data_IF_566455167452
#
_entry.id   IF_566455167452
#
_cell.length_a   1.000
_cell.length_b   1.000
_cell.length_c   1.000
_cell.angle_alpha   90.00
_cell.angle_beta   90.00
_cell.angle_gamma   90.00
#
_symmetry.space_group_name_H-M   'P 1'
#
loop_
_entity.id
_entity.type
_entity.pdbx_description
1 polymer ?
#
# COMPACT_ATOMS: atom_id res chain seq x y z
N UNK A 1 26.71 -13.73 -21.16
CA UNK A 1 27.29 -12.71 -19.89
C UNK A 1 26.03 -12.34 -18.94
N UNK A 2 26.41 -13.21 -18.25
CA UNK A 2 25.14 -13.58 -17.19
C UNK A 2 25.52 -12.17 -16.20
N UNK A 3 23.67 -11.99 -16.40
CA UNK A 3 22.57 -11.34 -15.56
C UNK A 3 23.58 -10.89 -14.08
N UNK A 4 24.20 -10.36 -13.46
CA UNK A 4 24.13 -10.56 -11.64
C UNK A 4 23.28 -9.73 -11.35
N UNK A 5 22.29 -10.98 -10.72
CA UNK A 5 21.15 -10.63 -10.16
C UNK A 5 21.38 -10.04 -8.74
N UNK A 6 20.97 -8.63 -8.71
CA UNK A 6 21.80 -8.04 -7.57
C UNK A 6 20.97 -8.43 -6.16
N UNK A 7 21.54 -9.60 -5.54
CA UNK A 7 20.70 -9.91 -3.84
C UNK A 7 20.66 -9.04 -3.16
N UNK A 8 18.93 -8.73 -3.48
CA UNK A 8 18.43 -8.27 -1.98
C UNK A 8 19.29 -8.44 -0.96
N UNK A 9 20.09 -8.37 0.22
CA UNK A 9 20.47 -8.98 1.25
C UNK A 9 18.99 -9.05 2.23
N UNK A 10 18.55 -10.43 1.96
CA UNK A 10 17.83 -10.96 2.91
C UNK A 10 18.31 -10.75 4.28
N UNK A 11 17.93 -9.68 4.95
CA UNK A 11 18.48 -9.63 6.12
C UNK A 11 17.14 -9.64 7.32
N UNK A 12 17.13 -9.38 8.16
CA UNK A 12 16.14 -9.08 9.27
C UNK A 12 14.79 -8.15 8.86
N UNK A 13 14.84 -7.14 7.77
CA UNK A 13 14.27 -6.29 7.90
C UNK A 13 13.85 -6.23 5.75
N UNK A 14 13.88 -7.05 5.73
CA UNK A 14 13.43 -8.09 4.13
C UNK A 14 12.92 -9.20 4.16
N UNK A 15 12.05 -10.31 3.58
CA UNK A 15 11.69 -11.15 3.83
C UNK A 15 11.13 -11.33 2.08
N UNK A 16 11.19 -12.01 1.37
CA UNK A 16 10.73 -12.26 0.22
C UNK A 16 9.63 -13.70 0.22
N UNK A 17 8.96 -13.68 0.09
CA UNK A 17 7.63 -14.97 0.01
C UNK A 17 8.11 -15.60 -1.24
N UNK A 18 7.59 -17.05 -1.49
CA UNK A 18 7.47 -18.06 -2.03
C UNK A 18 6.60 -17.47 -3.57
N UNK A 19 5.50 -16.71 -2.90
CA UNK A 19 4.23 -15.97 -3.88
C UNK A 19 4.94 -14.96 -4.76
N UNK A 20 6.32 -14.41 -4.08
CA UNK A 20 6.78 -12.84 -5.29
C UNK A 20 6.39 -11.87 -4.10
N UNK A 21 5.96 -11.94 -3.24
CA UNK A 21 5.46 -10.51 -2.47
C UNK A 21 6.99 -10.09 -1.72
N UNK A 22 7.42 -9.36 -1.54
CA UNK A 22 8.61 -8.58 -0.72
C UNK A 22 8.06 -7.95 0.60
N UNK A 23 8.42 -8.45 1.49
CA UNK A 23 7.89 -7.98 2.71
C UNK A 23 9.12 -7.02 3.57
N UNK A 24 8.40 -5.73 3.53
CA UNK A 24 9.78 -4.55 4.20
C UNK A 24 9.28 -4.51 5.54
N UNK A 25 9.62 -4.94 6.36
CA UNK A 25 9.65 -5.00 8.06
C UNK A 25 10.87 -4.41 8.76
N UNK A 26 11.28 -4.06 9.70
CA UNK A 26 11.79 -3.29 10.80
C UNK A 26 11.60 -2.88 12.02
N UNK A 27 12.33 -4.13 12.40
CA UNK A 27 12.34 -3.46 14.30
C UNK A 27 13.31 -2.18 14.22
N UNK A 28 12.25 -1.37 15.26
CA UNK A 28 12.97 -0.05 15.44
C UNK A 28 13.11 0.27 17.28
N UNK A 29 14.00 0.75 17.42
CA UNK A 29 14.73 1.28 18.93
C UNK A 29 13.28 1.49 19.59
N UNK A 30 13.07 2.63 19.23
CA UNK A 30 12.18 3.36 19.42
C UNK A 30 11.14 4.08 18.23
N UNK A 31 9.50 4.23 18.71
CA UNK A 31 8.83 4.58 17.04
C UNK A 31 9.40 6.01 16.79
N UNK A 32 9.66 6.55 17.89
CA UNK A 32 10.11 8.20 17.58
C UNK A 32 11.74 8.39 17.20
N UNK A 33 12.53 7.25 16.62
CA UNK A 33 13.95 7.07 16.27
C UNK A 33 13.81 8.04 15.18
N UNK A 34 14.63 9.18 15.85
CA UNK A 34 15.26 10.49 14.68
C UNK A 34 15.54 10.24 13.47
N UNK A 35 15.52 10.47 12.41
CA UNK A 35 16.00 10.84 10.81
C UNK A 35 17.32 10.81 11.45
N UNK A 36 17.87 9.68 11.02
CA UNK A 36 19.57 9.84 10.38
C UNK A 36 19.79 9.57 9.45
N UNK A 37 20.55 9.70 8.86
CA UNK A 37 21.19 9.87 7.42
C UNK A 37 22.23 7.73 7.45
N UNK A 38 21.14 7.08 6.57
CA UNK A 38 22.06 5.54 6.54
C UNK A 38 22.79 5.98 5.19
N UNK A 39 23.45 4.86 5.44
CA UNK A 39 24.81 4.52 4.70
C UNK A 39 24.37 4.61 2.64
N UNK A 40 23.36 3.70 3.07
CA UNK A 40 22.18 2.77 1.61
C UNK A 40 21.00 2.50 2.41
N UNK A 41 19.61 2.68 1.28
CA UNK A 41 19.25 2.26 1.76
C UNK A 41 18.57 1.04 0.64
N UNK A 42 18.07 0.04 1.34
CA UNK A 42 17.59 -1.15 0.64
C UNK A 42 17.22 -1.29 -0.81
N UNK A 43 17.11 -1.18 -2.01
CA UNK A 43 16.65 -1.34 -3.33
C UNK A 43 15.22 -2.36 -3.31
N UNK A 44 14.43 -2.42 -2.87
CA UNK A 44 13.40 -3.24 -2.31
C UNK A 44 12.63 -3.16 -4.00
N UNK A 45 12.67 -2.57 -4.79
CA UNK A 45 11.87 -2.56 -5.57
C UNK A 45 12.98 -2.96 -7.09
N UNK A 46 13.80 -2.92 -6.75
CA UNK A 46 14.80 -3.88 -8.20
C UNK A 46 14.43 -5.39 -8.04
N UNK A 47 14.14 -5.73 -6.87
CA UNK A 47 13.89 -7.11 -6.60
C UNK A 47 12.20 -7.98 -6.79
N UNK A 48 11.16 -6.82 -7.12
CA UNK A 48 10.01 -7.31 -7.40
C UNK A 48 10.24 -7.92 -8.91
N UNK A 49 9.42 -8.89 -8.98
CA UNK A 49 9.24 -9.96 -10.19
C UNK A 49 8.01 -9.22 -11.20
N UNK A 50 8.76 -8.86 -12.05
CA UNK A 50 7.22 -8.75 -13.03
C UNK A 50 7.10 -9.72 -13.90
N UNK A 51 7.61 -10.65 -14.31
CA UNK A 51 7.28 -11.85 -14.86
C UNK A 51 5.89 -12.93 -14.55
N UNK A 52 5.61 -12.92 -12.93
CA UNK A 52 4.94 -13.23 -11.99
C UNK A 52 3.75 -12.96 -12.65
N UNK A 53 2.10 -14.26 -13.32
CA UNK A 53 1.00 -13.95 -13.45
C UNK A 53 0.24 -15.49 -13.54
N UNK A 54 -0.80 -15.34 -13.63
CA UNK A 54 -2.03 -16.17 -14.14
C UNK A 54 -2.43 -16.43 -15.71
N UNK A 55 -1.78 -17.51 -16.07
CA UNK A 55 -2.31 -17.30 -17.24
C UNK A 55 -3.64 -18.22 -17.31
N UNK A 56 -3.93 -18.37 -17.04
CA UNK A 56 -5.72 -19.24 -17.26
C UNK A 56 -6.84 -18.91 -16.52
N UNK A 57 -7.66 -18.05 -17.37
CA UNK A 57 -8.71 -17.23 -16.57
C UNK A 57 -9.91 -18.24 -15.66
N UNK A 58 -10.02 -19.83 -15.70
CA UNK A 58 -10.16 -20.44 -15.01
C UNK A 58 -9.80 -20.37 -13.58
N UNK A 59 -8.42 -20.39 -13.65
CA UNK A 59 -7.67 -20.64 -12.57
C UNK A 59 -7.78 -19.29 -11.60
N UNK A 60 -7.66 -17.91 -12.43
CA UNK A 60 -7.55 -16.74 -11.68
C UNK A 60 -9.15 -16.41 -10.94
N UNK A 61 -10.12 -17.10 -11.75
CA UNK A 61 -11.83 -17.07 -11.08
C UNK A 61 -11.66 -18.09 -10.34
N UNK A 62 -11.16 -19.19 -10.04
CA UNK A 62 -11.42 -20.12 -8.79
C UNK A 62 -10.57 -19.78 -7.60
N UNK A 63 -9.45 -18.80 -7.88
CA UNK A 63 -8.38 -18.60 -6.98
C UNK A 63 -8.96 -16.98 -6.28
N UNK A 64 -9.81 -16.49 -6.33
CA UNK A 64 -10.43 -15.26 -6.56
C UNK A 64 -11.68 -15.45 -6.08
N UNK A 65 -12.47 -16.03 -6.34
CA UNK A 65 -13.73 -16.78 -5.55
C UNK A 65 -13.70 -16.78 -4.20
N UNK A 66 -12.88 -17.97 -3.89
CA UNK A 66 -12.10 -18.93 -3.12
C UNK A 66 -11.65 -17.56 -1.72
N UNK A 67 -10.58 -16.73 -2.46
CA UNK A 67 -10.26 -15.75 -1.41
C UNK A 67 -11.41 -14.12 -0.86
N UNK A 68 -12.20 -14.19 -2.00
CA UNK A 68 -13.18 -13.52 -1.44
C UNK A 68 -14.30 -13.65 -0.67
N UNK A 69 -14.95 -15.25 -0.78
CA UNK A 69 -15.34 -16.20 0.62
C UNK A 69 -14.50 -15.94 1.40
N UNK A 70 -13.31 -16.28 1.71
CA UNK A 70 -12.53 -16.33 2.66
C UNK A 70 -12.29 -15.00 3.27
N UNK A 71 -12.17 -13.83 2.77
CA UNK A 71 -11.98 -12.31 3.14
C UNK A 71 -13.49 -12.19 3.71
N UNK A 72 -14.31 -12.31 3.18
CA UNK A 72 -16.47 -12.06 3.60
C UNK A 72 -16.37 -12.70 5.03
N UNK A 73 -16.04 -14.07 5.30
CA UNK A 73 -15.74 -15.24 7.02
C UNK A 73 -15.13 -14.20 7.52
N UNK A 74 -14.02 -13.63 7.57
CA UNK A 74 -12.90 -13.19 8.44
C UNK A 74 -13.74 -12.08 8.89
N UNK A 75 -13.89 -11.10 7.71
CA UNK A 75 -14.85 -9.51 8.24
C UNK A 75 -15.12 -9.97 8.85
N UNK A 76 -16.54 -10.91 8.97
CA UNK A 76 -17.49 -11.09 9.80
C UNK A 76 -17.14 -11.38 11.41
N UNK A 77 -15.78 -12.18 11.67
CA UNK A 77 -15.18 -11.96 12.58
C UNK A 77 -14.42 -11.07 13.91
N UNK A 78 -14.24 -9.75 12.95
CA UNK A 78 -13.84 -8.07 13.32
C UNK A 78 -14.50 -7.98 14.40
N UNK A 79 -15.72 -7.63 14.48
CA UNK A 79 -17.11 -6.77 15.16
C UNK A 79 -16.12 -8.07 16.09
N UNK A 80 -16.76 -9.47 16.60
CA UNK A 80 -17.21 -10.59 17.78
C UNK A 80 -15.53 -10.34 18.37
N UNK A 81 -14.40 -10.08 17.47
CA UNK A 81 -13.05 -9.76 18.20
C UNK A 81 -12.83 -8.47 18.58
N UNK A 82 -13.84 -7.61 18.46
CA UNK A 82 -13.59 -6.31 19.04
C UNK A 82 -12.37 -5.49 17.88
N UNK A 83 -12.37 -6.13 16.92
CA UNK A 83 -10.79 -5.59 16.01
C UNK A 83 -11.15 -4.77 14.76
N UNK A 84 -10.65 -4.03 13.98
CA UNK A 84 -11.28 -3.60 12.72
C UNK A 84 -10.19 -3.26 11.30
N UNK A 85 -10.26 -3.03 10.41
CA UNK A 85 -9.22 -3.43 9.57
C UNK A 85 -9.03 -1.95 8.67
N UNK A 86 -7.94 -1.69 8.35
CA UNK A 86 -7.32 -1.11 7.41
C UNK A 86 -6.02 -0.71 6.69
N UNK A 87 -6.80 -1.00 5.26
CA UNK A 87 -6.09 -1.35 4.20
C UNK A 87 -5.71 -0.13 3.80
N UNK A 88 -4.20 0.25 3.27
CA UNK A 88 -3.26 0.99 2.62
C UNK A 88 -3.30 0.81 1.00
N UNK A 89 -4.10 1.07 0.05
CA UNK A 89 -2.91 1.33 -1.20
C UNK A 89 -1.57 2.54 -1.40
N UNK A 90 -0.89 2.11 -1.93
CA UNK A 90 0.55 2.69 -2.29
C UNK A 90 0.52 2.10 -3.79
N UNK A 91 1.63 2.97 -4.58
CA UNK A 91 1.91 2.33 -5.67
C UNK A 91 2.01 3.58 -7.00
N UNK A 92 2.51 2.36 -8.16
CA UNK A 92 2.55 3.45 -9.27
C UNK A 92 1.47 4.06 -9.78
N UNK A 93 1.21 5.30 -10.23
CA UNK A 93 0.03 5.10 -11.07
C UNK A 93 -0.56 3.92 -12.15
N UNK A 94 -1.54 3.97 -12.43
CA UNK A 94 -2.43 3.00 -13.13
C UNK A 94 -1.87 1.00 -12.74
N UNK A 95 -1.35 1.32 -12.01
CA UNK A 95 -0.93 -0.19 -11.11
C UNK A 95 -1.94 -1.13 -10.74
N UNK A 96 -3.14 0.09 -10.46
CA UNK A 96 -4.36 -0.83 -10.20
C UNK A 96 -4.83 -0.81 -8.89
N UNK A 97 -4.03 -0.08 -7.74
CA UNK A 97 -5.38 -0.05 -6.74
C UNK A 97 -6.25 0.58 -6.28
N UNK A 98 -7.30 0.96 -7.43
CA UNK A 98 -8.67 1.41 -7.66
C UNK A 98 -9.32 -0.13 -7.41
N UNK A 99 -8.78 -0.96 -8.49
CA UNK A 99 -8.57 -2.00 -9.23
C UNK A 99 -8.96 -3.50 -8.16
N UNK A 100 -7.62 -2.93 -6.89
CA UNK A 100 -8.03 -3.86 -5.55
C UNK A 100 -9.24 -3.66 -4.84
N UNK A 101 -8.83 -2.46 -4.85
CA UNK A 101 -10.02 -1.41 -4.19
C UNK A 101 -11.71 -2.38 -4.17
N UNK A 102 -11.93 -2.14 -5.97
CA UNK A 102 -13.07 -2.94 -6.28
C UNK A 102 -13.67 -4.23 -5.87
N UNK A 103 -11.97 -4.84 -5.89
CA UNK A 103 -12.38 -6.53 -5.66
C UNK A 103 -12.47 -6.74 -3.98
N UNK A 104 -12.35 -5.72 -3.05
CA UNK A 104 -12.18 -5.97 -1.91
C UNK A 104 -13.86 -5.41 -1.65
N UNK A 105 -14.34 -4.21 -2.18
CA UNK A 105 -16.08 -4.32 -1.98
C UNK A 105 -16.65 -4.97 -2.54
N UNK A 106 -16.20 -5.76 -3.77
CA UNK A 106 -17.46 -6.85 -4.26
C UNK A 106 -17.30 -8.16 -3.60
N UNK A 107 -16.42 -8.33 -2.69
CA UNK A 107 -16.32 -9.47 -1.69
C UNK A 107 -16.99 -9.44 -0.49
N UNK A 108 -17.42 -8.25 0.02
CA UNK A 108 -18.05 -7.77 0.83
C UNK A 108 -19.58 -7.57 0.57
N UNK A 109 -19.82 -7.62 -0.67
CA UNK A 109 -21.33 -7.47 -1.46
C UNK A 109 -21.76 -6.35 -1.22
N UNK A 110 -20.88 -5.26 -1.18
CA UNK A 110 -21.29 -3.34 -1.16
C UNK A 110 -21.70 -3.14 -0.18
N UNK A 111 -21.69 -4.04 1.15
CA UNK A 111 -21.59 -3.53 2.38
C UNK A 111 -21.11 -2.13 2.55
N UNK A 112 -22.19 -1.02 2.83
CA UNK A 112 -21.53 -0.09 3.13
C UNK A 112 -21.62 0.55 5.05
N UNK A 113 -22.31 -0.69 5.44
CA UNK A 113 -22.39 -0.52 6.79
C UNK A 113 -20.57 -1.24 7.20
N UNK A 114 -20.56 -1.95 6.86
CA UNK A 114 -19.10 -2.76 6.85
C UNK A 114 -17.74 -1.91 6.34
N UNK A 115 -17.92 -1.28 5.06
CA UNK A 115 -16.84 -1.19 4.45
C UNK A 115 -17.49 0.54 3.86
N UNK A 116 -15.95 0.88 3.67
CA UNK A 116 -15.53 2.57 3.32
C UNK A 116 -14.69 2.86 2.76
N UNK A 117 -14.49 2.97 1.23
CA UNK A 117 -13.04 3.80 0.56
C UNK A 117 -13.14 5.00 0.83
N UNK A 118 -11.77 5.16 1.56
CA UNK A 118 -10.71 6.59 1.49
C UNK A 118 -10.23 7.18 0.38
N UNK A 119 -10.49 7.43 -0.25
CA UNK A 119 -9.46 8.28 -1.49
C UNK A 119 -8.94 9.62 -0.90
N UNK A 120 -7.79 9.41 -0.97
CA UNK A 120 -6.89 10.50 -0.60
C UNK A 120 -6.74 11.57 -1.47
N UNK A 121 -6.67 12.71 -1.85
CA UNK A 121 -6.60 13.88 -2.58
C UNK A 121 -5.67 14.55 -1.97
N UNK A 122 -5.58 15.92 -2.46
CA UNK A 122 -4.85 16.81 -1.91
C UNK A 122 -5.60 17.82 -0.76
N UNK A 123 -4.91 18.02 0.10
CA UNK A 123 -5.34 18.46 1.35
C UNK A 123 -6.44 19.79 1.26
N UNK A 124 -7.30 20.05 1.49
CA UNK A 124 -8.24 20.99 2.00
C UNK A 124 -7.66 21.89 2.66
N UNK A 125 -8.32 23.54 2.59
CA UNK A 125 -7.94 24.40 3.39
C UNK A 125 -7.98 24.14 4.94
N UNK A 126 -8.90 24.02 5.48
CA UNK A 126 -9.31 23.38 6.78
C UNK A 126 -8.69 22.61 6.90
N UNK A 127 -7.76 21.30 6.30
CA UNK A 127 -7.05 20.15 6.23
C UNK A 127 -5.48 20.52 6.56
N UNK A 128 -5.18 21.72 5.85
CA UNK A 128 -3.58 22.75 6.00
C UNK A 128 -3.79 23.12 6.73
N UNK A 129 -4.69 23.56 7.86
CA UNK A 129 -4.70 24.46 9.30
C UNK A 129 -4.46 23.53 10.47
N UNK A 130 -3.80 22.78 10.28
CA UNK A 130 -3.94 21.60 11.02
C UNK A 130 -3.24 20.32 10.95
N UNK A 131 -2.38 19.67 11.91
CA UNK A 131 -1.15 18.94 11.73
C UNK A 131 -1.33 17.78 10.87
N UNK A 132 -0.51 17.87 9.66
CA UNK A 132 -0.75 16.83 8.43
C UNK A 132 -1.97 15.25 8.62
N UNK A 133 -1.13 14.41 9.51
CA UNK A 133 -2.42 13.95 10.08
C UNK A 133 -3.54 13.43 10.75
N UNK A 134 -3.83 15.00 10.95
CA UNK A 134 -5.08 15.25 11.80
C UNK A 134 -6.18 15.07 10.83
N UNK A 135 -6.27 15.37 9.34
CA UNK A 135 -7.16 14.79 8.48
C UNK A 135 -7.53 13.19 8.34
N UNK A 136 -6.92 12.31 9.14
CA UNK A 136 -6.87 11.09 8.97
C UNK A 136 -7.63 10.49 9.97
N UNK A 137 -7.45 11.45 11.10
CA UNK A 137 -8.08 10.86 12.29
C UNK A 137 -10.27 11.07 12.27
N UNK A 138 -10.25 11.89 11.31
CA UNK A 138 -11.61 12.05 11.19
C UNK A 138 -12.61 10.94 11.04
N UNK A 139 -14.06 10.50 11.99
CA UNK A 139 -14.68 9.90 12.01
C UNK A 139 -14.93 9.03 10.77
N UNK A 140 -15.28 10.08 9.52
CA UNK A 140 -15.53 9.50 8.17
C UNK A 140 -14.42 8.49 7.85
N UNK A 141 -12.63 8.31 8.00
CA UNK A 141 -11.68 7.41 7.65
C UNK A 141 -11.18 6.71 8.59
N UNK A 142 -11.71 6.62 9.45
CA UNK A 142 -11.59 5.18 11.02
C UNK A 142 -12.25 4.79 10.88
N UNK A 143 -11.94 3.82 10.90
CA UNK A 143 -13.26 2.61 11.36
C UNK A 143 -13.34 2.31 12.83
N UNK A 144 -14.67 1.69 13.06
CA UNK A 144 -15.10 1.31 14.19
C UNK A 144 -14.96 -0.12 14.44
N UNK A 145 -15.20 -0.74 15.46
CA UNK A 145 -15.13 -2.19 15.32
C UNK A 145 -15.43 -3.13 14.67
N UNK A 146 -15.71 -4.01 13.80
CA UNK A 146 -16.24 -4.47 12.93
C UNK A 146 -16.02 -4.25 11.55
N UNK A 147 -15.59 -2.80 11.29
CA UNK A 147 -15.47 -2.28 10.00
C UNK A 147 -14.25 -2.43 9.27
N UNK A 148 -14.33 -2.32 7.97
CA UNK A 148 -12.85 -1.94 6.77
C UNK A 148 -12.80 -0.72 6.82
N UNK A 149 -11.61 0.00 6.53
CA UNK A 149 -11.52 1.09 5.71
C UNK A 149 -10.16 0.55 4.70
N UNK A 150 -10.78 1.53 3.13
CA UNK A 150 -9.54 0.85 2.37
C UNK A 150 -9.32 1.99 1.69
N UNK A 151 -7.84 2.85 1.57
CA UNK A 151 -7.31 3.99 2.03
C UNK A 151 -6.56 3.86 0.15
N UNK A 152 -7.42 4.21 -0.50
CA UNK A 152 -6.59 4.90 -2.28
C UNK A 152 -5.63 5.60 -2.10
N UNK A 153 -4.19 5.69 -1.78
CA UNK A 153 -3.28 6.11 -1.48
C UNK A 153 -3.71 7.16 0.62
N UNK A 154 -2.77 7.41 1.14
CA UNK A 154 -2.76 7.88 2.26
C UNK A 154 -1.91 8.61 3.05
N UNK A 155 -1.58 8.51 4.00
CA UNK A 155 -0.60 9.15 4.95
C UNK A 155 0.46 9.09 3.98
N UNK A 156 1.28 8.26 3.57
CA UNK A 156 2.43 7.92 2.66
C UNK A 156 3.03 8.62 2.13
N UNK A 157 1.30 9.10 1.51
CA UNK A 157 1.91 10.65 0.27
C UNK A 157 2.67 11.32 0.87
N UNK A 158 2.67 11.96 1.72
CA UNK A 158 3.87 13.02 2.66
C UNK A 158 5.07 12.27 2.59
N UNK A 159 5.89 11.40 2.41
CA UNK A 159 7.00 10.62 2.00
C UNK A 159 7.27 10.60 0.54
N UNK A 160 6.38 10.57 -0.56
CA UNK A 160 6.07 10.14 -2.18
C UNK A 160 6.28 11.66 -3.00
N UNK A 161 4.82 11.85 -3.13
CA UNK A 161 4.67 13.21 -3.73
C UNK A 161 5.41 14.13 -3.38
N UNK A 162 4.94 14.36 -1.92
CA UNK A 162 5.35 16.14 -1.41
C UNK A 162 6.92 16.04 -1.77
N UNK A 163 7.63 15.20 -1.19
CA UNK A 163 9.37 15.44 -1.22
C UNK A 163 9.79 15.66 -2.95
N UNK A 164 9.00 14.72 -4.08
CA UNK A 164 9.13 14.47 -5.29
C UNK A 164 8.93 15.89 -6.06
N UNK A 165 7.76 16.07 -5.71
CA UNK A 165 7.62 17.67 -6.01
C UNK A 165 7.65 19.14 -5.10
N UNK A 166 8.35 18.83 -4.32
CA UNK A 166 8.55 19.79 -3.49
C UNK A 166 7.53 20.75 -2.50
N UNK A 167 6.56 19.81 -2.03
CA UNK A 167 5.57 20.37 -1.61
C UNK A 167 5.32 20.89 -0.11
N UNK A 168 6.32 20.21 0.45
CA UNK A 168 6.61 20.11 1.87
C UNK A 168 8.05 20.36 2.34
N UNK A 169 8.63 20.93 3.31
CA UNK A 169 10.05 21.66 3.88
C UNK A 169 10.68 19.94 4.37
N UNK A 170 11.93 19.54 3.61
CA UNK A 170 12.58 19.11 4.26
C UNK A 170 13.00 18.70 5.59
N UNK A 171 12.74 19.66 6.51
CA UNK A 171 12.74 19.07 7.94
C UNK A 171 11.17 18.41 8.46
N UNK A 172 10.21 19.20 7.56
CA UNK A 172 8.69 18.05 8.16
C UNK A 172 8.67 16.78 7.48
N UNK A 173 9.52 16.76 6.06
CA UNK A 173 9.35 15.44 5.48
C UNK A 173 10.25 14.05 6.25
N UNK A 174 11.21 15.09 7.07
CA UNK A 174 12.04 13.85 8.24
C UNK A 174 11.34 13.49 9.42
N UNK A 175 10.63 14.86 9.94
CA UNK A 175 9.54 14.32 11.36
C UNK A 175 9.08 13.40 10.71
N UNK A 176 8.40 13.15 9.68
CA UNK A 176 6.91 12.84 9.14
C UNK A 176 7.44 11.06 9.26
N UNK A 177 8.03 10.72 9.13
CA UNK A 177 8.99 9.26 9.47
C UNK A 177 8.18 8.54 10.80
N UNK A 178 8.94 8.95 11.29
CA UNK A 178 8.70 9.19 12.84
C UNK A 178 6.97 9.09 13.50
N UNK A 179 6.28 10.50 12.76
CA UNK A 179 4.92 10.89 13.20
C UNK A 179 4.44 9.81 12.55
N UNK A 180 4.45 8.57 11.42
CA UNK A 180 3.92 8.25 10.60
C UNK A 180 3.88 6.61 11.66
N UNK A 181 4.96 6.36 12.20
CA UNK A 181 5.44 5.15 12.87
C UNK A 181 4.48 5.13 14.16
N UNK A 182 4.59 6.37 14.96
CA UNK A 182 4.05 6.82 15.75
C UNK A 182 2.02 6.25 15.58
N UNK A 183 1.68 6.92 14.15
CA UNK A 183 0.45 6.96 14.38
C UNK A 183 -0.11 5.61 13.76
N UNK A 184 0.86 4.57 13.23
CA UNK A 184 0.19 3.37 12.75
C UNK A 184 0.01 2.42 14.24
N UNK A 185 1.30 2.85 15.11
CA UNK A 185 1.34 2.23 16.42
C UNK A 185 -0.31 2.34 16.83
N UNK A 186 -0.37 3.48 17.01
CA UNK A 186 -1.65 4.40 18.03
C UNK A 186 -2.85 3.37 17.16
N UNK A 187 -2.58 3.16 16.20
CA UNK A 187 -4.16 2.42 15.10
C UNK A 187 -4.32 0.72 15.87
N UNK A 188 -3.03 0.08 15.71
CA UNK A 188 -2.50 -1.45 15.91
C UNK A 188 -2.48 -1.11 17.42
N UNK A 189 -2.11 -0.70 18.15
CA UNK A 189 -2.69 -0.68 19.83
C UNK A 189 -3.83 -0.30 20.46
N UNK A 190 -4.69 -0.19 19.28
CA UNK A 190 -6.08 0.11 19.66
C UNK A 190 -6.73 -0.88 18.79
N UNK A 191 -6.43 -2.13 18.77
CA UNK A 191 -7.15 -3.27 17.84
C UNK A 191 -7.50 -3.37 16.59
N UNK A 192 -6.72 -1.82 15.43
CA UNK A 192 -6.71 -2.21 14.29
C UNK A 192 -5.92 -2.84 13.47
N UNK A 193 -6.15 -3.84 12.95
CA UNK A 193 -5.38 -4.60 11.46
C UNK A 193 -4.72 -3.62 10.65
N UNK A 194 -3.82 -3.09 10.18
CA UNK A 194 -2.94 -2.31 9.66
C UNK A 194 -2.18 -3.25 8.67
N UNK A 195 -2.82 -2.97 7.21
CA UNK A 195 -1.82 -3.66 5.76
C UNK A 195 -1.71 -2.79 4.71
N UNK A 196 -1.06 -2.51 4.58
CA UNK A 196 0.06 -1.53 3.76
C UNK A 196 0.37 -2.15 2.38
N UNK A 197 0.15 -2.06 0.94
CA UNK A 197 0.26 -2.38 -0.02
C UNK A 197 1.42 -1.31 -0.83
N UNK A 198 2.49 -2.05 -1.28
CA UNK A 198 2.66 -1.40 -3.00
C UNK A 198 2.09 -1.69 -3.63
N UNK A 199 1.61 -1.39 -4.60
CA UNK A 199 1.49 -2.12 -6.24
C UNK A 199 2.27 -1.63 -6.95
N UNK A 200 3.60 -2.59 -7.27
CA UNK A 200 4.10 -2.19 -8.37
C UNK A 200 4.39 -2.68 -9.69
N UNK A 201 4.94 -1.77 -10.83
CA UNK A 201 4.43 -2.38 -12.05
C UNK A 201 5.93 -1.48 -13.19
N UNK A 202 6.23 -2.53 -14.14
CA UNK A 202 7.32 -1.61 -14.92
C UNK A 202 6.72 -0.36 -15.65
N UNK A 203 8.20 0.32 -15.59
CA UNK A 203 7.91 1.67 -16.97
C UNK A 203 7.20 1.49 -17.52
N UNK A 204 7.27 0.07 -18.73
CA UNK A 204 6.77 0.08 -20.05
C UNK A 204 5.10 -0.20 -19.66
N UNK A 205 5.00 -1.17 -19.20
CA UNK A 205 3.18 -1.37 -18.71
C UNK A 205 2.22 -0.48 -18.06
N UNK A 206 3.20 0.72 -17.48
CA UNK A 206 2.73 2.11 -16.83
C UNK A 206 2.55 2.63 -18.25
N UNK A 207 3.34 2.72 -19.13
CA UNK A 207 3.11 3.56 -20.41
C UNK A 207 1.68 3.11 -21.35
N UNK A 208 1.86 1.66 -21.27
CA UNK A 208 0.36 1.14 -21.53
C UNK A 208 -0.55 1.36 -21.31
N UNK A 209 -0.64 1.41 -19.93
CA UNK A 209 -2.01 1.07 -19.47
C UNK A 209 -2.42 3.06 -19.53
N UNK A 210 -1.36 3.71 -19.33
CA UNK A 210 -1.63 5.28 -19.46
C UNK A 210 -2.50 4.98 -21.02
N UNK A 211 -1.92 5.11 -21.86
CA UNK A 211 -2.25 4.80 -23.41
C UNK A 211 -3.98 4.17 -23.83
N UNK A 212 -3.99 3.16 -23.13
CA UNK A 212 -5.31 2.33 -22.90
C UNK A 212 -6.28 3.18 -21.85
N UNK A 213 -6.16 4.14 -20.92
CA UNK A 213 -6.70 4.79 -19.94
C UNK A 213 -6.65 6.17 -20.62
N UNK A 214 -6.41 6.38 -21.34
CA UNK A 214 -6.99 8.22 -22.25
C UNK A 214 -7.38 7.46 -23.65
N UNK A 215 -7.42 6.07 -24.10
CA UNK A 215 -8.28 5.90 -25.19
C UNK A 215 -9.97 5.33 -24.74
N UNK A 216 -10.23 4.96 -23.55
CA UNK A 216 -11.11 4.22 -22.72
C UNK A 216 -11.72 5.58 -21.61
N UNK A 217 -10.95 5.61 -21.46
CA UNK A 217 -11.83 7.28 -20.20
C UNK A 217 -10.68 8.16 -20.08
N UNK A 218 -10.57 9.18 -20.98
CA UNK A 218 -10.19 10.37 -21.04
C UNK A 218 -10.18 11.27 -20.03
N UNK A 219 -11.28 11.52 -19.36
CA UNK A 219 -11.75 12.20 -18.03
C UNK A 219 -10.88 12.00 -16.89
N UNK A 220 -10.24 10.56 -16.91
CA UNK A 220 -9.40 9.75 -15.66
C UNK A 220 -7.68 10.16 -16.14
N UNK A 221 -7.68 11.16 -16.97
CA UNK A 221 -6.14 11.53 -17.42
C UNK A 221 -5.44 13.04 -17.18
N UNK A 222 -4.76 12.78 -15.96
CA UNK A 222 -4.36 14.32 -15.41
C UNK A 222 -2.85 14.59 -15.91
N UNK A 223 -2.69 15.66 -16.40
CA UNK A 223 -0.99 16.47 -16.26
C UNK A 223 -0.24 15.73 -14.97
N UNK A 224 -0.43 16.52 -14.08
CA UNK A 224 -0.22 15.17 -12.99
C UNK A 224 0.24 13.72 -13.49
N UNK A 225 -0.06 13.11 -13.78
CA UNK A 225 0.52 11.87 -14.43
C UNK A 225 1.53 11.87 -15.40
N UNK A 226 1.62 12.74 -16.12
CA UNK A 226 2.87 12.67 -17.09
C UNK A 226 3.84 13.66 -16.01
N UNK A 227 3.89 14.11 -15.20
CA UNK A 227 4.88 14.66 -14.72
C UNK A 227 5.35 13.92 -13.55
N UNK A 228 4.85 13.16 -12.44
CA UNK A 228 5.28 11.89 -11.87
C UNK A 228 5.71 10.79 -12.89
N UNK A 229 5.84 10.50 -13.72
CA UNK A 229 6.42 9.77 -14.57
C UNK A 229 7.70 10.31 -15.03
N UNK A 230 7.74 11.83 -15.44
CA UNK A 230 9.61 12.23 -15.16
C UNK A 230 10.12 12.50 -14.20
N UNK A 231 9.65 11.53 -13.35
CA UNK A 231 10.44 11.74 -11.62
C UNK A 231 10.68 10.12 -11.94
N UNK A 232 10.07 9.29 -12.55
CA UNK A 232 10.28 8.29 -12.00
C UNK A 232 11.43 7.33 -10.62
N UNK A 233 12.74 7.84 -11.04
CA UNK A 233 13.82 7.31 -10.24
C UNK A 233 13.65 8.21 -8.89
N UNK A 234 13.08 9.55 -8.64
CA UNK A 234 13.08 10.02 -7.56
C UNK A 234 11.89 9.35 -6.78
N UNK A 235 10.85 9.01 -7.58
CA UNK A 235 9.21 8.30 -6.93
C UNK A 235 10.63 6.92 -6.20
N UNK A 236 10.80 6.54 -7.10
CA UNK A 236 11.69 5.05 -6.48
C UNK A 236 12.44 5.00 -5.33
N UNK A 237 13.33 5.70 -5.78
CA UNK A 237 14.14 6.67 -4.44
C UNK A 237 13.24 6.64 -2.93
N UNK A 238 11.71 7.80 -2.87
CA UNK A 238 11.61 8.17 -2.36
C UNK A 238 10.71 6.36 -1.43
N UNK A 239 10.13 5.68 -2.58
CA UNK A 239 9.40 4.73 -2.07
C UNK A 239 10.07 3.80 -1.33
N UNK A 240 11.60 3.23 -1.52
CA UNK A 240 12.45 2.55 -1.13
C UNK A 240 12.72 3.17 0.27
N UNK A 241 12.77 4.72 0.83
CA UNK A 241 13.39 5.40 1.65
C UNK A 241 12.34 5.14 2.87
N UNK A 242 10.80 5.07 1.73
CA UNK A 242 9.49 4.57 2.45
C UNK A 242 9.39 3.67 3.67
N UNK A 243 9.54 2.65 2.42
CA UNK A 243 9.61 0.97 3.61
C UNK A 243 10.65 0.80 4.05
N UNK A 244 11.87 1.29 3.53
CA UNK A 244 12.67 1.13 4.98
C UNK A 244 12.44 1.59 6.53
N UNK A 245 11.87 3.17 6.33
CA UNK A 245 11.72 3.95 7.38
C UNK A 245 10.26 4.09 7.82
N UNK A 246 9.26 3.38 7.52
CA UNK A 246 7.86 2.92 7.88
C UNK A 246 7.17 1.64 7.78
N UNK A 247 8.24 0.55 7.63
CA UNK A 247 7.83 -0.96 7.47
C UNK A 247 8.19 -1.43 9.20
N UNK A 248 7.30 -1.10 9.72
CA UNK A 248 6.72 -2.16 11.20
C UNK A 248 6.58 -3.18 11.20
N UNK A 249 7.01 -3.86 12.57
CA UNK A 249 6.96 -5.37 13.02
C UNK A 249 4.97 -4.80 12.68
N UNK A 250 4.74 -4.29 13.06
CA UNK A 250 3.28 -4.29 13.43
C UNK A 250 2.34 -3.45 12.63
N UNK A 251 3.12 -3.18 11.39
CA UNK A 251 2.67 -2.66 9.93
C UNK A 251 3.78 -2.71 9.13
N UNK A 252 4.04 -3.65 8.42
CA UNK A 252 4.86 -3.83 6.96
C UNK A 252 3.96 -3.53 6.02
N UNK A 253 5.20 -3.29 5.56
CA UNK A 253 4.52 -3.15 4.13
C UNK A 253 4.70 -4.11 2.97
N UNK A 254 3.45 -4.53 1.87
CA UNK A 254 3.93 -5.81 1.55
C UNK A 254 3.94 -5.34 -0.04
N UNK A 255 5.18 -6.00 -0.83
CA UNK A 255 5.45 -4.89 -1.99
C UNK A 255 4.87 -6.04 -3.15
N UNK A 256 3.85 -5.70 -4.09
CA UNK A 256 3.83 -6.74 -5.07
C UNK A 256 3.92 -6.24 -6.33
N UNK A 257 4.07 -7.19 -7.11
CA UNK A 257 4.31 -6.80 -8.83
C UNK A 257 2.21 -6.69 -9.21
N UNK A 258 2.30 -5.74 -9.82
CA UNK A 258 0.81 -5.37 -10.20
C UNK A 258 1.01 -5.95 -12.28
N UNK A 259 2.18 -6.14 -12.30
CA UNK A 259 2.47 -6.34 -13.86
C UNK A 259 1.21 -7.29 -14.46
N UNK A 260 0.74 -8.40 -14.28
CA UNK A 260 -0.63 -9.24 -14.25
C UNK A 260 -1.43 -8.78 -13.30
N UNK A 261 -2.73 -7.96 -13.63
CA UNK A 261 -4.27 -7.95 -12.82
C UNK A 261 -4.65 -9.07 -12.31
N UNK A 262 -4.31 -9.92 -12.78
CA UNK A 262 -5.17 -11.36 -12.56
C UNK A 262 -4.30 -11.70 -11.06
N UNK A 263 -2.68 -11.77 -10.95
CA UNK A 263 -1.83 -12.21 -9.98
C UNK A 263 -2.55 -11.27 -9.01
N UNK A 264 -2.08 -9.85 -9.55
CA UNK A 264 -1.75 -9.00 -8.03
C UNK A 264 -3.35 -9.26 -7.44
N UNK A 265 -4.45 -9.55 -8.04
CA UNK A 265 -5.84 -9.05 -7.31
C UNK A 265 -5.74 -10.22 -6.36
N UNK A 266 -5.33 -11.59 -6.80
CA UNK A 266 -5.59 -12.72 -6.22
C UNK A 266 -4.73 -12.72 -4.92
N UNK A 267 -3.26 -11.99 -5.34
CA UNK A 267 -2.18 -12.29 -4.01
C UNK A 267 -2.69 -11.05 -3.38
N UNK A 268 -3.12 -10.13 -3.74
CA UNK A 268 -3.66 -8.98 -2.65
C UNK A 268 -4.32 -9.28 -1.72
N UNK A 269 -5.63 -10.35 -2.15
CA UNK A 269 -6.60 -10.95 -1.11
C UNK A 269 -5.96 -11.87 -0.29
N UNK A 270 -4.95 -12.93 -1.13
CA UNK A 270 -4.21 -13.72 0.24
C UNK A 270 -3.80 -13.21 1.07
N UNK A 271 -2.72 -12.19 0.45
CA UNK A 271 -2.16 -11.31 1.92
C UNK A 271 -3.25 -10.89 3.22
N UNK A 272 -3.82 -10.73 2.94
CA UNK A 272 -4.92 -9.36 3.59
C UNK A 272 -5.37 -10.79 4.39
N UNK A 273 -6.23 -12.02 3.52
CA UNK A 273 -6.78 -12.72 4.47
C UNK A 273 -5.59 -13.69 5.11
N UNK A 274 -4.13 -14.34 4.53
CA UNK A 274 -3.62 -14.58 5.88
C UNK A 274 -3.18 -13.38 7.26
N UNK A 275 -2.76 -12.13 6.75
CA UNK A 275 -2.88 -11.34 7.84
C UNK A 275 -4.37 -11.37 9.15
N UNK A 276 -5.12 -11.67 8.67
CA UNK A 276 -6.41 -11.49 9.23
C UNK A 276 -6.30 -12.90 10.15
N UNK A 277 -6.00 -14.02 9.16
CA UNK A 277 -6.32 -15.27 10.14
C UNK A 277 -4.90 -15.31 11.51
N UNK A 278 -3.70 -14.77 10.71
CA UNK A 278 -2.34 -14.99 11.96
C UNK A 278 -2.89 -13.64 12.95
N UNK A 279 -3.94 -12.88 13.37
CA UNK A 279 -4.65 -12.08 13.79
C UNK A 279 -5.81 -12.16 14.71
N UNK A 280 -6.55 -12.98 13.89
CA UNK A 280 -8.07 -13.49 14.74
C UNK A 280 -7.96 -14.62 14.65
N UNK A 281 -7.42 -15.72 14.41
CA UNK A 281 -7.54 -17.01 14.80
C UNK A 281 -6.04 -17.88 15.75
#
# INVERSE_FOLDING_TARGET
MSKRKNEVVVGRDVELLDNGIIIARRCFSTLNEPYTRVRAIPDYLSAVEHDLRIKKRHTYRKALCKEEADFNRLVRKLEECGRSLIIVFQGRDCAGKTGATHRIIKALDYDMKIFQSVPVGPPTEEERAHPYLWRFFKAERMPAFGQVRVFDRSWAERLLVEPVMKLTKPGDIRRSYAEIRTFEWLLTSQDAIVIKFWLDISKDEQAKRFKARAAAKPWKVSPSDKEARKHWDKYTDAANEMFFRTGTEFAPWHIVSSEDKWYSRVTVLQTINQVMKDELE
#
